data_IF_049514885319
#
_entry.id   IF_049514885319
#
_cell.length_a   1.000
_cell.length_b   1.000
_cell.length_c   1.000
_cell.angle_alpha   90.00
_cell.angle_beta   90.00
_cell.angle_gamma   90.00
#
_symmetry.space_group_name_H-M   'P 1'
#
loop_
_entity.id
_entity.type
_entity.pdbx_description
1 polymer ?
#
# COMPACT_ATOMS: atom_id res chain seq x y z
N UNK A 1 15.95 -4.06 -3.94
CA UNK A 1 16.80 -5.15 -2.58
C UNK A 1 15.62 -4.96 -2.18
N UNK A 2 15.23 -6.20 -1.54
CA UNK A 2 14.57 -7.06 -0.28
C UNK A 2 15.01 -7.10 1.15
N UNK A 3 13.99 -6.60 1.70
CA UNK A 3 14.33 -7.02 3.57
C UNK A 3 13.12 -7.11 3.87
N UNK A 4 13.36 -8.60 4.67
CA UNK A 4 12.52 -9.07 5.47
C UNK A 4 12.58 -8.38 7.35
N UNK A 5 12.33 -7.69 8.03
CA UNK A 5 13.02 -7.27 8.95
C UNK A 5 12.09 -8.00 10.11
N UNK A 6 12.56 -8.61 11.45
CA UNK A 6 11.97 -9.13 11.83
C UNK A 6 12.15 -8.96 13.68
N UNK A 7 11.30 -8.38 14.02
CA UNK A 7 11.78 -8.27 15.81
C UNK A 7 11.89 -9.18 16.65
N UNK A 8 12.79 -9.71 16.79
CA UNK A 8 12.84 -11.09 17.99
C UNK A 8 13.28 -10.65 19.07
N UNK A 9 13.51 -11.69 20.10
CA UNK A 9 13.76 -12.30 21.37
C UNK A 9 14.94 -12.52 21.51
N UNK A 10 15.47 -13.28 20.18
CA UNK A 10 16.58 -13.89 19.96
C UNK A 10 17.05 -14.30 18.36
N UNK A 11 17.94 -14.41 17.71
CA UNK A 11 18.36 -14.90 17.03
C UNK A 11 19.58 -16.30 17.32
N UNK A 12 19.45 -17.38 16.79
CA UNK A 12 20.92 -18.03 16.88
C UNK A 12 21.12 -18.47 15.46
N UNK A 13 22.32 -18.71 15.12
CA UNK A 13 23.17 -19.32 14.02
C UNK A 13 24.21 -20.07 14.25
N UNK A 14 24.41 -21.27 12.72
CA UNK A 14 26.13 -21.72 12.89
C UNK A 14 25.69 -21.78 11.30
N UNK A 15 26.76 -21.74 10.93
CA UNK A 15 28.09 -21.43 9.03
C UNK A 15 28.13 -22.93 9.56
N UNK A 16 27.11 -23.94 8.53
CA UNK A 16 27.69 -24.95 8.22
C UNK A 16 28.79 -25.29 6.56
N UNK A 17 28.11 -25.00 5.99
CA UNK A 17 29.52 -25.72 4.70
C UNK A 17 29.26 -23.82 3.76
N UNK A 18 30.51 -23.85 3.10
CA UNK A 18 30.94 -22.82 2.06
C UNK A 18 29.40 -23.33 0.88
N UNK A 19 29.08 -22.31 0.59
CA UNK A 19 28.16 -22.67 -0.70
C UNK A 19 29.03 -22.33 -2.05
N UNK A 20 29.59 -21.23 -1.96
CA UNK A 20 30.36 -20.51 -3.03
C UNK A 20 31.94 -20.10 -3.03
N UNK A 21 32.56 -20.62 -4.20
CA UNK A 21 33.83 -20.19 -3.59
C UNK A 21 34.37 -18.62 -3.16
N UNK A 22 33.67 -17.85 -3.20
CA UNK A 22 33.79 -16.12 -2.77
C UNK A 22 33.10 -16.21 -1.62
N UNK A 23 32.99 -16.95 -0.91
CA UNK A 23 32.17 -16.89 0.38
C UNK A 23 32.94 -16.26 1.13
N UNK A 24 32.22 -15.05 2.42
CA UNK A 24 33.20 -14.88 3.13
C UNK A 24 33.75 -15.58 4.08
N UNK A 25 34.79 -15.24 4.63
CA UNK A 25 35.90 -16.59 5.72
C UNK A 25 35.22 -16.49 7.25
N UNK A 26 34.71 -17.43 7.79
CA UNK A 26 33.93 -17.57 9.32
C UNK A 26 34.45 -18.53 9.70
N UNK A 27 33.72 -18.68 11.16
CA UNK A 27 33.82 -19.31 12.34
C UNK A 27 32.78 -20.07 11.54
N UNK A 28 32.68 -21.59 12.30
CA UNK A 28 31.60 -22.65 12.47
C UNK A 28 31.05 -22.50 14.20
N UNK A 29 31.21 -21.80 14.57
CA UNK A 29 30.73 -21.25 15.86
C UNK A 29 29.40 -20.95 16.29
N UNK A 30 28.39 -21.15 17.38
CA UNK A 30 27.51 -20.77 16.91
C UNK A 30 26.64 -19.71 18.12
N UNK A 31 26.35 -18.69 17.04
CA UNK A 31 26.33 -17.19 17.34
C UNK A 31 24.77 -17.01 17.69
N UNK A 32 24.67 -16.51 19.13
CA UNK A 32 23.23 -16.40 19.50
C UNK A 32 23.40 -14.62 19.92
N UNK A 33 22.35 -13.76 19.41
CA UNK A 33 22.01 -12.63 19.82
C UNK A 33 20.77 -12.35 20.65
N UNK A 34 20.57 -11.97 21.53
CA UNK A 34 19.01 -11.63 22.39
C UNK A 34 18.91 -9.75 22.32
N UNK A 35 17.68 -9.64 21.98
CA UNK A 35 16.44 -8.32 22.11
C UNK A 35 17.53 -8.12 20.78
N UNK A 36 17.03 -8.39 19.72
CA UNK A 36 17.35 -7.97 18.29
C UNK A 36 16.38 -7.60 17.14
N UNK A 37 16.83 -6.78 15.96
CA UNK A 37 15.92 -6.88 15.13
C UNK A 37 16.82 -7.69 13.76
N UNK A 38 16.77 -8.87 13.19
CA UNK A 38 17.00 -9.30 12.07
C UNK A 38 16.43 -8.88 10.99
N UNK A 39 17.32 -8.15 9.97
CA UNK A 39 17.23 -8.24 9.19
C UNK A 39 17.68 -9.42 8.01
N UNK A 40 16.51 -9.67 7.48
CA UNK A 40 17.10 -11.01 6.11
C UNK A 40 17.11 -9.82 5.11
N UNK A 41 18.20 -9.89 4.22
CA UNK A 41 18.99 -9.17 3.23
C UNK A 41 18.80 -9.65 1.62
N UNK A 42 18.21 -9.40 0.71
CA UNK A 42 18.12 -9.83 -0.79
C UNK A 42 18.84 -8.80 -1.82
N UNK A 43 19.62 -8.86 -2.20
CA UNK A 43 20.31 -8.19 -3.63
C UNK A 43 19.55 -8.60 -4.95
N UNK A 44 18.40 -7.83 -5.41
CA UNK A 44 18.82 -8.00 -6.57
C UNK A 44 19.13 -7.15 -7.88
N UNK A 45 18.95 -8.06 -9.01
CA UNK A 45 19.91 -7.71 -10.27
C UNK A 45 20.47 -6.34 -10.39
N UNK A 46 19.01 -5.50 -10.47
CA UNK A 46 19.09 -3.94 -10.48
C UNK A 46 19.19 -3.20 -9.25
N UNK A 47 20.02 -3.53 -8.28
CA UNK A 47 20.30 -2.50 -7.48
C UNK A 47 21.59 -2.37 -7.41
N UNK A 48 21.53 -0.98 -6.33
CA UNK A 48 22.57 0.52 -6.76
C UNK A 48 23.15 0.73 -5.31
N UNK A 49 24.09 1.67 -5.67
CA UNK A 49 24.58 2.55 -4.50
C UNK A 49 23.12 3.46 -3.86
N UNK A 50 21.92 3.90 -4.91
CA UNK A 50 20.83 4.40 -4.07
C UNK A 50 20.20 3.66 -3.56
N UNK A 51 20.06 2.49 -3.92
CA UNK A 51 19.00 1.70 -3.40
C UNK A 51 19.86 1.14 -2.24
N UNK A 52 20.69 1.28 -1.91
CA UNK A 52 21.75 1.29 -0.33
C UNK A 52 21.10 2.41 0.48
N UNK A 53 21.48 3.68 -0.08
CA UNK A 53 21.18 4.81 0.44
C UNK A 53 19.65 5.02 1.01
N UNK A 54 18.46 4.35 -0.01
CA UNK A 54 17.14 4.56 0.31
C UNK A 54 17.08 3.53 1.65
N UNK A 55 17.40 2.07 1.49
CA UNK A 55 17.24 1.29 2.52
C UNK A 55 17.50 2.03 3.72
N UNK A 56 18.59 2.15 4.04
CA UNK A 56 19.38 2.80 4.99
C UNK A 56 18.13 3.64 5.71
N UNK A 57 17.51 4.78 5.02
CA UNK A 57 16.50 5.66 5.30
C UNK A 57 15.39 5.09 5.78
N UNK A 58 14.83 3.74 5.27
CA UNK A 58 13.55 3.15 5.42
C UNK A 58 13.98 2.48 6.81
N UNK A 59 14.78 1.40 6.93
CA UNK A 59 14.90 0.88 8.16
C UNK A 59 15.47 1.83 9.08
N UNK A 60 16.03 2.73 9.04
CA UNK A 60 16.26 3.73 9.95
C UNK A 60 14.91 4.34 11.08
N UNK A 61 13.78 4.86 10.25
CA UNK A 61 12.28 4.96 10.44
C UNK A 61 11.51 3.85 10.97
N UNK A 62 11.62 2.44 10.58
CA UNK A 62 11.22 1.35 11.27
C UNK A 62 12.13 0.95 12.41
N UNK A 63 13.19 1.19 12.55
CA UNK A 63 14.61 0.80 14.39
C UNK A 63 13.71 2.00 15.18
N UNK A 64 13.31 3.18 14.42
CA UNK A 64 13.33 3.99 15.68
C UNK A 64 11.72 3.90 16.13
N UNK A 65 10.46 3.11 15.19
CA UNK A 65 9.69 2.58 15.89
C UNK A 65 9.42 2.06 17.10
N UNK A 66 10.68 0.84 16.91
CA UNK A 66 10.75 -0.55 17.87
C UNK A 66 11.93 -0.03 19.05
N UNK A 67 12.52 1.16 18.91
CA UNK A 67 13.37 1.28 19.80
C UNK A 67 14.40 0.93 20.21
N UNK A 68 14.80 -0.02 19.23
CA UNK A 68 15.84 -1.02 19.01
C UNK A 68 17.25 -0.45 18.16
N UNK A 69 18.34 -0.02 18.72
CA UNK A 69 19.63 -0.23 18.11
C UNK A 69 20.80 -1.61 17.63
N UNK A 70 20.09 -2.71 18.35
CA UNK A 70 20.93 -3.87 17.93
C UNK A 70 20.76 -4.75 16.47
N UNK A 71 21.30 -5.10 15.71
CA UNK A 71 21.01 -5.32 13.84
C UNK A 71 21.64 -6.53 13.89
N UNK A 72 21.03 -7.45 13.64
CA UNK A 72 21.55 -8.45 12.30
C UNK A 72 21.40 -8.38 11.27
N UNK A 73 22.29 -8.21 10.28
CA UNK A 73 22.36 -8.28 8.95
C UNK A 73 22.85 -9.88 8.66
N UNK A 74 21.15 -10.57 7.74
CA UNK A 74 21.41 -12.13 7.40
C UNK A 74 21.13 -12.05 5.98
N UNK A 75 22.46 -12.47 5.28
CA UNK A 75 22.14 -12.98 4.07
C UNK A 75 21.50 -13.79 3.77
N UNK A 76 20.14 -13.16 2.39
CA UNK A 76 19.10 -14.11 2.46
C UNK A 76 18.42 -14.54 0.96
N UNK A 77 19.19 -15.22 0.02
CA UNK A 77 18.91 -15.07 -1.04
C UNK A 77 17.23 -15.44 -1.40
N UNK A 78 17.18 -16.31 -0.39
CA UNK A 78 15.56 -17.08 -1.06
C UNK A 78 14.18 -15.74 -0.89
N UNK A 79 14.17 -14.53 -0.91
CA UNK A 79 13.36 -13.64 -0.82
C UNK A 79 12.77 -12.70 -2.27
N UNK A 80 14.24 -12.53 -3.40
CA UNK A 80 13.53 -12.72 -4.74
C UNK A 80 14.32 -13.98 -5.32
N UNK A 81 13.98 -14.14 -6.84
CA UNK A 81 14.17 -14.78 -7.81
C UNK A 81 15.18 -13.97 -8.92
N UNK A 82 15.61 -12.72 -9.22
CA UNK A 82 16.04 -12.09 -9.88
C UNK A 82 17.40 -11.63 -8.94
N UNK A 83 18.23 -12.71 -8.55
CA UNK A 83 19.63 -12.27 -7.46
C UNK A 83 20.39 -11.06 -8.56
N UNK A 84 21.04 -10.58 -7.42
CA UNK A 84 22.52 -9.98 -8.13
C UNK A 84 23.58 -10.71 -8.28
N UNK A 85 24.82 -10.40 -9.11
CA UNK A 85 25.66 -10.96 -8.98
C UNK A 85 26.43 -11.11 -7.57
N UNK A 86 26.92 -12.46 -7.52
CA UNK A 86 27.89 -12.45 -5.90
C UNK A 86 28.91 -11.17 -5.69
N UNK A 87 29.26 -10.90 -6.88
CA UNK A 87 31.06 -10.08 -6.18
C UNK A 87 29.82 -8.67 -6.21
N UNK A 88 28.86 -8.70 -6.78
CA UNK A 88 28.30 -6.62 -6.52
C UNK A 88 27.24 -7.32 -5.33
N UNK A 89 27.05 -8.21 -4.85
CA UNK A 89 26.19 -8.89 -3.85
C UNK A 89 26.65 -8.34 -2.74
N UNK A 90 28.20 -9.26 -2.84
CA UNK A 90 29.07 -8.78 -1.29
C UNK A 90 29.45 -7.30 -1.37
N UNK A 91 29.54 -6.50 -2.35
CA UNK A 91 30.10 -4.96 -2.46
C UNK A 91 29.28 -4.07 -1.46
N UNK A 92 28.00 -4.48 -2.41
CA UNK A 92 26.67 -3.38 -1.75
C UNK A 92 25.92 -4.38 -0.71
N UNK A 93 26.04 -5.35 0.10
CA UNK A 93 25.64 -5.52 1.10
C UNK A 93 26.86 -4.81 2.02
N UNK A 94 27.95 -4.80 2.12
CA UNK A 94 29.17 -4.61 2.67
C UNK A 94 29.11 -3.10 2.89
N UNK A 95 28.86 -2.36 2.28
CA UNK A 95 27.69 -1.02 2.08
C UNK A 95 27.10 -0.35 3.13
N UNK A 96 25.97 -1.32 2.81
CA UNK A 96 24.72 -1.31 3.82
C UNK A 96 25.23 -1.93 5.04
N UNK A 97 26.17 -2.94 5.86
CA UNK A 97 26.28 -2.65 6.76
C UNK A 97 27.05 -1.92 7.52
N UNK A 98 27.95 -1.36 6.59
CA UNK A 98 28.58 -0.09 7.29
C UNK A 98 27.97 1.59 7.18
N UNK A 99 26.90 1.66 6.72
CA UNK A 99 25.94 2.49 6.57
C UNK A 99 25.33 2.28 7.68
N UNK A 100 24.38 0.92 8.29
CA UNK A 100 24.20 0.83 9.18
C UNK A 100 25.30 1.14 10.47
N UNK A 101 26.08 0.59 10.73
CA UNK A 101 27.30 1.11 11.70
C UNK A 101 27.49 2.36 11.89
N UNK A 102 27.71 3.31 10.56
CA UNK A 102 27.59 5.00 10.92
C UNK A 102 26.42 5.34 10.99
N UNK A 103 25.12 5.38 11.51
CA UNK A 103 24.26 5.54 12.23
C UNK A 103 24.13 5.23 13.61
N UNK A 104 25.16 5.38 13.82
CA UNK A 104 24.99 4.35 15.37
C UNK A 104 24.54 3.02 15.73
N UNK A 105 24.04 2.60 15.31
CA UNK A 105 23.52 1.15 15.49
C UNK A 105 24.90 -0.14 15.92
N UNK A 106 24.57 -0.79 16.55
CA UNK A 106 25.01 -2.44 16.96
C UNK A 106 24.61 -3.03 16.03
N UNK A 107 25.65 -3.45 15.03
CA UNK A 107 25.16 -3.88 13.73
C UNK A 107 26.40 -5.30 13.86
N UNK A 108 25.67 -6.70 13.87
CA UNK A 108 26.37 -7.78 13.23
C UNK A 108 25.84 -8.71 11.79
N UNK A 109 26.51 -9.28 11.81
CA UNK A 109 26.51 -10.14 10.65
C UNK A 109 26.66 -11.57 10.30
N UNK A 110 25.62 -12.07 9.65
CA UNK A 110 26.20 -13.41 9.16
C UNK A 110 26.86 -13.84 8.08
N UNK A 111 27.47 -14.64 7.57
CA UNK A 111 28.68 -14.96 6.64
C UNK A 111 27.46 -15.24 5.46
N UNK A 112 27.94 -14.19 4.52
CA UNK A 112 27.82 -14.24 3.26
C UNK A 112 28.09 -15.63 2.23
N UNK A 113 27.20 -16.31 1.72
CA UNK A 113 27.67 -17.41 0.95
C UNK A 113 28.12 -18.99 1.39
N UNK A 114 27.23 -18.86 2.92
CA UNK A 114 27.60 -20.51 3.68
C UNK A 114 26.01 -20.69 3.76
N UNK A 115 25.79 -21.65 3.51
CA UNK A 115 24.76 -22.90 4.28
C UNK A 115 24.62 -22.38 5.99
N UNK A 116 23.34 -21.89 6.73
CA UNK A 116 23.41 -21.15 7.69
C UNK A 116 22.43 -22.10 8.30
N UNK A 117 22.64 -23.28 9.27
CA UNK A 117 21.27 -23.58 10.29
C UNK A 117 20.67 -21.92 11.54
N UNK A 118 19.60 -21.64 11.92
CA UNK A 118 19.36 -20.70 12.05
C UNK A 118 17.93 -20.93 13.17
N UNK A 119 17.88 -20.42 14.63
CA UNK A 119 16.77 -20.47 15.27
C UNK A 119 16.52 -19.11 15.60
N UNK A 120 14.85 -18.65 15.08
CA UNK A 120 14.76 -17.08 16.05
C UNK A 120 13.30 -17.37 16.20
N UNK A 121 13.48 -16.36 17.11
CA UNK A 121 12.12 -16.23 17.67
C UNK A 121 11.60 -14.76 17.95
N UNK A 122 10.53 -14.43 17.09
CA UNK A 122 10.13 -13.05 16.82
C UNK A 122 8.75 -13.03 18.10
N UNK A 123 9.16 -11.59 18.18
CA UNK A 123 8.35 -11.06 19.58
C UNK A 123 6.47 -10.90 19.19
N UNK A 124 6.16 -11.05 18.26
CA UNK A 124 4.72 -11.18 17.81
C UNK A 124 3.99 -10.02 17.93
N UNK A 125 4.56 -8.83 17.98
CA UNK A 125 3.43 -7.77 18.01
C UNK A 125 3.09 -7.01 16.46
N UNK A 126 2.76 -6.48 16.23
CA UNK A 126 1.97 -5.91 15.33
C UNK A 126 3.20 -5.10 14.03
N UNK A 127 4.40 -4.45 14.35
CA UNK A 127 5.44 -3.83 13.99
C UNK A 127 6.52 -4.84 13.60
N UNK A 128 5.94 -6.39 14.78
CA UNK A 128 7.51 -7.23 15.06
C UNK A 128 8.11 -7.82 13.27
N UNK A 129 6.98 -7.60 12.11
CA UNK A 129 7.21 -8.51 11.00
C UNK A 129 6.63 -7.35 10.12
N UNK A 130 8.12 -6.65 9.40
CA UNK A 130 7.88 -6.14 8.23
C UNK A 130 8.61 -6.27 6.67
N UNK A 131 7.94 -6.62 5.47
CA UNK A 131 8.64 -6.77 4.16
C UNK A 131 8.92 -5.10 3.87
N UNK A 132 10.11 -4.77 3.87
CA UNK A 132 10.69 -4.11 2.59
C UNK A 132 11.21 -4.25 1.44
N UNK A 133 10.15 -3.22 0.02
CA UNK A 133 11.01 -4.00 -0.71
C UNK A 133 11.53 -2.14 -1.56
N UNK A 134 12.78 -2.09 -1.28
CA UNK A 134 13.27 -0.97 -2.20
C UNK A 134 14.15 -1.13 -3.53
N UNK A 135 14.19 -0.12 -3.91
CA UNK A 135 14.32 0.29 -5.68
C UNK A 135 15.62 1.44 -5.76
N UNK A 136 16.67 1.35 -6.99
CA UNK A 136 17.69 2.31 -7.02
C UNK A 136 16.71 3.45 -7.56
N UNK A 137 15.63 3.77 -8.14
CA UNK A 137 14.80 4.75 -8.97
C UNK A 137 14.23 5.62 -7.26
N UNK A 138 14.37 6.49 -7.52
CA UNK A 138 13.99 7.73 -6.70
C UNK A 138 12.49 7.34 -7.03
N UNK A 139 11.74 6.44 -7.41
CA UNK A 139 10.02 6.69 -6.66
C UNK A 139 9.38 6.35 -5.55
N UNK A 140 10.42 6.59 -4.71
CA UNK A 140 9.92 6.81 -3.35
C UNK A 140 9.46 7.76 -3.06
N UNK A 141 8.45 8.77 -3.95
CA UNK A 141 7.74 9.62 -3.09
C UNK A 141 6.27 10.15 -3.62
N UNK A 142 5.83 9.71 -4.56
CA UNK A 142 4.66 9.49 -5.26
C UNK A 142 3.55 8.97 -4.48
N UNK A 143 3.97 8.34 -3.78
CA UNK A 143 2.74 7.60 -2.07
C UNK A 143 2.75 8.45 -1.23
N UNK A 144 3.86 8.89 -0.74
CA UNK A 144 3.80 9.97 0.39
C UNK A 144 3.33 11.39 -0.15
N UNK A 145 3.47 12.07 -0.96
CA UNK A 145 3.45 13.47 -1.11
C UNK A 145 1.74 13.92 -0.79
N UNK A 146 1.06 13.13 -1.49
CA UNK A 146 -0.81 13.06 -1.96
C UNK A 146 -1.10 12.41 -0.22
N UNK A 147 -0.81 11.47 0.59
CA UNK A 147 -0.95 11.30 1.92
C UNK A 147 -1.01 12.11 3.11
N UNK A 148 0.60 12.71 2.62
CA UNK A 148 1.00 13.66 3.95
C UNK A 148 -0.17 15.05 3.46
N UNK A 149 -0.16 15.23 2.14
CA UNK A 149 -0.71 16.83 2.09
C UNK A 149 -2.17 16.61 2.37
N UNK A 150 -2.90 15.30 2.54
CA UNK A 150 -4.14 14.90 3.39
C UNK A 150 -3.90 14.56 4.72
N UNK A 151 -3.02 15.08 5.62
CA UNK A 151 -3.04 14.66 6.54
C UNK A 151 -2.32 16.20 7.22
N UNK A 152 -2.15 17.31 6.38
CA UNK A 152 -1.75 18.35 6.57
C UNK A 152 -3.14 19.59 6.18
N UNK A 153 -3.94 18.89 5.55
CA UNK A 153 -5.01 19.76 4.73
C UNK A 153 -6.13 19.99 6.47
N UNK A 154 -6.51 20.88 7.14
CA UNK A 154 -7.37 20.87 8.01
C UNK A 154 -9.26 21.57 7.11
N UNK A 155 -9.65 20.91 7.26
CA UNK A 155 -10.90 20.76 6.44
C UNK A 155 -11.27 21.26 7.31
N UNK A 156 -12.24 22.52 6.57
CA UNK A 156 -13.15 23.61 7.21
C UNK A 156 -14.63 23.20 6.45
N UNK A 157 -15.99 23.17 7.66
CA UNK A 157 -16.82 22.65 7.51
C UNK A 157 -17.75 23.74 7.37
N UNK A 158 -18.39 24.04 6.65
CA UNK A 158 -19.39 24.88 6.49
C UNK A 158 -20.89 24.78 6.04
N UNK A 159 -22.08 25.25 6.52
CA UNK A 159 -23.39 24.67 6.45
C UNK A 159 -23.96 25.80 5.41
N UNK A 160 -24.21 25.68 4.04
CA UNK A 160 -24.60 26.40 2.62
C UNK A 160 -26.05 26.05 2.66
N UNK A 161 -27.26 26.93 3.25
CA UNK A 161 -28.52 27.05 2.45
C UNK A 161 -28.76 27.40 1.20
N UNK A 162 -30.25 26.96 1.32
CA UNK A 162 -30.77 26.75 -0.01
C UNK A 162 -30.63 27.73 -1.07
N UNK A 163 -30.56 28.71 -0.20
CA UNK A 163 -30.46 30.85 -0.79
C UNK A 163 -28.98 30.76 -1.31
N UNK A 164 -28.14 29.93 -0.75
CA UNK A 164 -26.37 30.26 -1.45
C UNK A 164 -26.07 30.65 0.42
N UNK A 165 -26.43 31.28 1.17
CA UNK A 165 -25.67 31.73 2.18
C UNK A 165 -25.08 30.40 2.84
N UNK A 166 -23.67 31.16 3.05
CA UNK A 166 -22.80 29.99 4.18
C UNK A 166 -22.76 30.36 5.66
N UNK A 167 -22.88 29.34 6.13
CA UNK A 167 -22.03 29.30 7.63
C UNK A 167 -21.37 28.82 8.78
N UNK A 168 -20.48 28.51 9.40
CA UNK A 168 -20.08 27.96 9.90
C UNK A 168 -20.50 26.98 10.92
N UNK A 169 -20.36 25.83 11.10
CA UNK A 169 -21.04 24.39 11.65
C UNK A 169 -20.95 24.99 13.38
N UNK A 170 -19.88 25.55 13.40
CA UNK A 170 -20.02 25.88 15.65
C UNK A 170 -21.30 27.12 15.30
N UNK A 171 -21.45 27.64 14.26
CA UNK A 171 -22.56 28.75 14.15
C UNK A 171 -24.08 28.81 14.40
N UNK A 172 -23.93 27.44 13.56
CA UNK A 172 -25.52 27.08 12.56
C UNK A 172 -26.42 26.57 13.97
N UNK A 173 -27.71 27.38 14.09
CA UNK A 173 -28.77 26.28 14.32
C UNK A 173 -29.47 25.09 14.03
N UNK A 174 -28.81 23.93 14.91
CA UNK A 174 -29.19 22.82 14.16
C UNK A 174 -30.70 22.58 15.05
N UNK A 175 -31.60 23.73 15.80
CA UNK A 175 -32.88 23.15 16.44
C UNK A 175 -34.20 22.66 15.56
N UNK A 176 -34.07 23.29 14.51
CA UNK A 176 -34.72 22.60 13.60
C UNK A 176 -34.44 21.61 12.70
N UNK A 177 -33.11 21.16 12.43
CA UNK A 177 -32.14 20.09 11.81
C UNK A 177 -32.14 19.30 12.21
N UNK A 178 -32.68 18.47 12.62
CA UNK A 178 -32.35 17.44 13.49
C UNK A 178 -31.43 16.65 12.79
N UNK A 179 -32.11 16.34 11.53
CA UNK A 179 -31.52 15.15 10.30
C UNK A 179 -30.32 15.67 9.93
N UNK A 180 -29.99 17.13 9.95
CA UNK A 180 -28.48 17.68 9.87
C UNK A 180 -27.86 17.78 10.49
N UNK A 181 -28.07 18.20 11.77
CA UNK A 181 -27.14 17.27 13.16
C UNK A 181 -26.58 16.35 13.16
N UNK A 182 -27.48 15.55 12.54
CA UNK A 182 -27.24 13.66 13.14
C UNK A 182 -26.12 13.28 12.11
N UNK A 183 -26.55 13.74 10.45
CA UNK A 183 -25.35 14.01 9.42
C UNK A 183 -24.05 14.65 10.02
N UNK A 184 -24.28 16.06 10.54
CA UNK A 184 -22.76 16.38 10.77
C UNK A 184 -21.75 15.89 11.92
N UNK A 185 -22.80 15.05 12.99
CA UNK A 185 -21.90 14.16 13.73
C UNK A 185 -21.47 13.22 13.05
N UNK A 186 -22.23 12.73 12.39
CA UNK A 186 -20.99 11.30 11.65
C UNK A 186 -20.54 11.90 11.03
N UNK A 187 -20.32 12.67 9.85
CA UNK A 187 -18.90 13.41 9.16
C UNK A 187 -17.94 13.57 10.51
N UNK A 188 -18.09 14.58 11.06
CA UNK A 188 -16.67 14.78 11.81
C UNK A 188 -16.81 13.65 13.01
N UNK A 189 -17.45 12.81 12.94
CA UNK A 189 -16.97 12.04 14.28
C UNK A 189 -15.60 11.09 13.31
N UNK A 190 -15.24 11.19 12.36
CA UNK A 190 -14.37 10.49 11.75
C UNK A 190 -14.45 8.60 11.47
N UNK A 191 -15.03 7.89 12.82
CA UNK A 191 -15.20 6.91 12.77
C UNK A 191 -15.98 5.41 11.71
N UNK A 192 -14.93 5.14 11.27
CA UNK A 192 -15.54 4.03 9.97
C UNK A 192 -15.22 2.91 10.66
N UNK A 193 -15.18 2.73 11.91
CA UNK A 193 -15.41 1.36 12.44
C UNK A 193 -17.21 0.82 12.06
N UNK A 194 -16.73 -0.24 11.30
CA UNK A 194 -17.76 -1.00 10.79
C UNK A 194 -17.76 -1.79 11.96
N UNK A 195 -18.93 -1.76 12.92
CA UNK A 195 -18.77 -2.64 13.91
C UNK A 195 -20.11 -3.86 14.12
N UNK A 196 -21.08 -3.88 12.75
CA UNK A 196 -21.72 -4.99 12.48
C UNK A 196 -21.92 -4.53 10.93
N UNK A 197 -22.54 -6.04 10.23
CA UNK A 197 -22.71 -5.92 9.19
C UNK A 197 -24.24 -4.90 8.91
N UNK A 198 -24.18 -3.94 7.84
CA UNK A 198 -25.39 -3.60 7.51
C UNK A 198 -26.51 -3.85 7.17
N UNK A 199 -28.14 -3.78 8.07
CA UNK A 199 -28.84 -4.55 7.90
C UNK A 199 -29.79 -4.94 6.76
N UNK A 200 -29.32 -4.00 5.72
CA UNK A 200 -30.02 -4.06 4.02
C UNK A 200 -28.94 -5.46 3.72
N UNK A 201 -28.49 -5.50 3.85
CA UNK A 201 -27.35 -6.81 2.62
C UNK A 201 -28.03 -7.98 3.25
N UNK A 202 -28.43 -8.11 4.44
CA UNK A 202 -29.14 -9.58 4.46
C UNK A 202 -30.60 -9.18 4.07
N UNK A 203 -31.04 -7.96 3.72
CA UNK A 203 -32.59 -8.00 3.45
C UNK A 203 -32.51 -8.30 1.94
N UNK A 204 -31.24 -7.31 0.94
CA UNK A 204 -31.38 -7.58 -0.33
C UNK A 204 -30.86 -9.14 -1.02
N UNK A 205 -30.15 -10.25 0.39
CA UNK A 205 -30.00 -11.46 -0.19
C UNK A 205 -31.01 -12.61 0.20
N UNK A 206 -31.99 -12.00 1.28
CA UNK A 206 -33.50 -12.68 1.26
C UNK A 206 -34.65 -12.30 0.51
N UNK A 207 -34.72 -11.13 -0.59
CA UNK A 207 -35.18 -10.97 -1.66
C UNK A 207 -34.80 -11.47 -2.96
N UNK A 208 -33.93 -11.83 -2.60
CA UNK A 208 -33.09 -12.46 -4.00
C UNK A 208 -32.93 -11.29 -5.36
N UNK A 209 -32.44 -9.99 -4.36
CA UNK A 209 -32.07 -8.76 -5.50
C UNK A 209 -30.86 -8.78 -5.23
N UNK A 210 -29.92 -8.58 -4.61
CA UNK A 210 -27.85 -8.45 -4.64
C UNK A 210 -27.57 -10.17 -4.01
N UNK A 211 -26.39 -10.03 -4.14
CA UNK A 211 -25.66 -11.10 -3.29
C UNK A 211 -24.06 -10.76 -4.41
N UNK A 212 -23.30 -11.76 -3.27
CA UNK A 212 -22.02 -11.79 -3.49
C UNK A 212 -21.31 -12.94 -4.34
N UNK A 213 -20.54 -12.66 -5.38
CA UNK A 213 -20.19 -13.66 -6.30
C UNK A 213 -18.87 -14.32 -5.83
N UNK A 214 -18.90 -15.62 -5.49
CA UNK A 214 -17.63 -16.13 -5.21
C UNK A 214 -16.00 -16.62 -5.86
N UNK A 215 -17.05 -15.92 -7.33
CA UNK A 215 -15.91 -16.35 -8.40
C UNK A 215 -15.64 -14.99 -8.69
N UNK A 216 -15.95 -13.83 -8.02
CA UNK A 216 -15.37 -12.74 -8.27
C UNK A 216 -14.78 -11.63 -7.24
N UNK A 217 -13.95 -11.38 -7.50
CA UNK A 217 -13.24 -9.83 -6.18
C UNK A 217 -14.29 -9.40 -5.74
N UNK A 218 -13.72 -8.59 -3.98
CA UNK A 218 -15.74 -8.19 -3.11
C UNK A 218 -15.22 -6.95 -3.53
N UNK A 219 -16.75 -6.66 -3.80
CA UNK A 219 -17.42 -5.44 -4.36
C UNK A 219 -18.20 -5.68 -5.45
N UNK A 220 -17.66 -6.68 -6.33
CA UNK A 220 -18.38 -7.05 -7.79
C UNK A 220 -19.53 -7.92 -6.94
N UNK A 221 -20.65 -7.46 -7.19
CA UNK A 221 -22.14 -7.94 -6.59
C UNK A 221 -22.86 -8.61 -8.11
N UNK A 222 -23.17 -9.66 -7.86
CA UNK A 222 -24.05 -10.48 -8.68
C UNK A 222 -25.94 -10.21 -8.17
N UNK A 223 -26.52 -9.66 -9.19
CA UNK A 223 -27.72 -9.07 -9.68
C UNK A 223 -28.74 -10.30 -10.36
N UNK A 224 -29.37 -10.81 -9.25
CA UNK A 224 -30.64 -11.57 -9.62
C UNK A 224 -31.65 -10.94 -10.63
N UNK A 225 -32.62 -11.50 -11.29
CA UNK A 225 -33.44 -11.12 -12.26
C UNK A 225 -34.35 -9.61 -11.25
N UNK A 226 -34.87 -9.96 -10.45
CA UNK A 226 -35.41 -8.92 -9.81
C UNK A 226 -34.43 -7.49 -9.38
N UNK A 227 -33.51 -7.62 -8.86
CA UNK A 227 -32.22 -6.59 -8.56
C UNK A 227 -31.93 -5.87 -10.00
N UNK A 228 -31.59 -6.91 -10.95
CA UNK A 228 -31.16 -6.27 -12.00
C UNK A 228 -32.38 -5.31 -12.53
N UNK A 229 -33.91 -5.72 -12.62
CA UNK A 229 -34.92 -4.95 -12.94
C UNK A 229 -34.64 -3.60 -12.51
N UNK A 230 -34.66 -3.65 -10.75
CA UNK A 230 -35.27 -2.57 -10.08
C UNK A 230 -33.81 -1.54 -10.90
N UNK A 231 -32.93 -2.02 -10.73
CA UNK A 231 -31.32 -1.35 -11.23
C UNK A 231 -31.74 -0.76 -12.66
N UNK A 232 -32.23 -1.31 -13.56
CA UNK A 232 -32.36 -0.85 -15.01
C UNK A 232 -33.53 -0.04 -14.06
N UNK A 233 -34.37 0.09 -13.83
CA UNK A 233 -35.41 1.43 -13.76
C UNK A 233 -34.46 2.60 -12.82
N UNK A 234 -33.95 2.37 -12.08
CA UNK A 234 -33.28 3.51 -11.71
C UNK A 234 -32.13 3.85 -12.42
N UNK A 235 -31.42 2.85 -12.89
CA UNK A 235 -30.20 3.98 -13.76
C UNK A 235 -31.03 4.79 -14.83
N UNK A 236 -32.37 4.23 -15.22
CA UNK A 236 -32.92 4.76 -16.56
C UNK A 236 -33.36 6.45 -15.78
N UNK A 237 -34.10 6.19 -14.55
CA UNK A 237 -34.66 7.68 -14.29
C UNK A 237 -33.15 8.27 -13.78
N UNK A 238 -32.62 7.94 -13.13
CA UNK A 238 -31.42 9.43 -12.75
C UNK A 238 -30.30 9.84 -13.99
N UNK A 239 -30.87 8.88 -15.48
CA UNK A 239 -29.88 9.23 -16.93
C UNK A 239 -30.90 10.20 -17.27
N UNK A 240 -32.72 10.00 -16.51
CA UNK A 240 -33.50 10.91 -17.52
C UNK A 240 -33.48 12.18 -17.17
N UNK A 241 -33.54 12.12 -15.38
CA UNK A 241 -33.49 13.55 -14.87
C UNK A 241 -31.82 14.00 -15.09
N UNK A 242 -31.08 13.65 -15.15
CA UNK A 242 -29.43 14.11 -15.39
C UNK A 242 -29.53 15.05 -16.91
N UNK A 243 -30.45 14.15 -17.83
CA UNK A 243 -30.34 15.14 -18.71
C UNK A 243 -31.03 16.50 -19.15
N UNK A 244 -31.89 16.45 -18.21
CA UNK A 244 -33.16 17.69 -18.41
C UNK A 244 -31.83 18.26 -17.70
N UNK A 245 -31.11 18.19 -17.59
CA UNK A 245 -29.98 19.43 -16.41
C UNK A 245 -29.17 19.71 -18.15
N UNK A 246 -29.38 19.08 -19.08
CA UNK A 246 -28.77 19.39 -20.24
C UNK A 246 -26.84 18.40 -20.10
N UNK A 247 -26.93 17.19 -19.14
CA UNK A 247 -26.26 16.54 -19.54
C UNK A 247 -26.19 15.33 -20.74
N UNK A 248 -24.70 15.14 -21.32
CA UNK A 248 -25.15 13.98 -22.43
C UNK A 248 -24.15 12.94 -22.20
N UNK A 249 -24.54 12.00 -22.33
CA UNK A 249 -23.85 10.36 -21.97
C UNK A 249 -22.68 10.41 -23.04
N UNK A 250 -21.88 10.25 -22.30
CA UNK A 250 -19.96 9.13 -23.03
C UNK A 250 -20.05 7.87 -22.64
N UNK A 251 -19.06 7.34 -23.98
CA UNK A 251 -18.87 5.78 -23.59
C UNK A 251 -17.53 6.31 -23.61
N UNK A 252 -16.53 5.14 -22.85
CA UNK A 252 -15.44 5.45 -22.27
C UNK A 252 -14.86 3.83 -22.19
N UNK A 253 -13.17 4.30 -22.73
CA UNK A 253 -12.69 2.76 -22.45
C UNK A 253 -12.80 2.46 -21.15
N UNK A 254 -12.66 0.98 -20.83
CA UNK A 254 -12.93 0.19 -19.50
C UNK A 254 -11.29 0.06 -19.17
N UNK A 255 -10.63 -0.08 -20.12
CA UNK A 255 -9.06 -0.29 -19.87
C UNK A 255 -8.35 0.76 -20.24
N UNK A 256 -7.56 1.29 -19.15
CA UNK A 256 -6.61 2.05 -19.54
C UNK A 256 -4.87 1.58 -19.29
N UNK A 257 -3.67 2.82 -20.60
CA UNK A 257 -2.29 2.53 -20.08
C UNK A 257 -2.29 3.10 -18.49
N UNK A 258 -1.30 2.69 -18.21
CA UNK A 258 -0.86 2.76 -16.12
C UNK A 258 0.28 4.06 -16.72
N UNK A 259 1.03 4.25 -17.65
CA UNK A 259 1.87 4.79 -18.38
C UNK A 259 1.43 6.08 -18.84
N UNK A 260 0.22 6.34 -19.04
CA UNK A 260 -0.37 6.99 -19.65
C UNK A 260 0.22 8.39 -18.67
N UNK A 261 0.24 10.02 -19.32
CA UNK A 261 1.19 10.75 -18.27
C UNK A 261 0.42 11.32 -17.28
N UNK A 262 -1.01 11.53 -18.03
CA UNK A 262 -2.29 12.22 -17.15
C UNK A 262 -3.02 11.10 -16.08
N UNK A 263 -2.37 9.54 -16.27
CA UNK A 263 -3.45 8.72 -15.09
C UNK A 263 -2.45 8.38 -14.58
N UNK A 264 -1.01 7.90 -14.91
CA UNK A 264 0.14 7.97 -13.50
C UNK A 264 0.09 8.45 -12.35
N UNK A 265 0.32 9.98 -12.52
CA UNK A 265 -0.10 10.84 -11.52
C UNK A 265 -1.74 10.44 -10.90
N UNK A 266 -2.83 10.20 -11.18
CA UNK A 266 -3.62 9.91 -10.56
C UNK A 266 -3.52 8.35 -9.84
N UNK A 267 -3.23 7.39 -10.47
CA UNK A 267 -2.72 6.10 -9.91
C UNK A 267 -2.49 6.07 -8.66
N UNK A 268 -1.49 6.62 -8.97
CA UNK A 268 -0.25 6.97 -7.72
C UNK A 268 -0.83 7.15 -6.54
N UNK A 269 -2.11 7.84 -6.58
CA UNK A 269 -2.78 8.73 -5.50
C UNK A 269 -3.79 7.60 -4.79
N UNK A 270 -4.24 6.82 -5.61
CA UNK A 270 -4.68 5.31 -5.05
C UNK A 270 -4.58 4.13 -5.05
N UNK A 271 -3.66 4.18 -5.05
CA UNK A 271 -3.13 2.47 -5.21
C UNK A 271 -3.37 1.54 -4.82
N UNK A 272 -4.27 1.31 -3.98
CA UNK A 272 -4.95 -0.26 -3.43
C UNK A 272 -5.55 -0.07 -4.18
N UNK A 273 -5.57 -1.47 -4.80
CA UNK A 273 -6.76 -2.89 -5.07
C UNK A 273 -7.47 -2.63 -6.62
N UNK A 274 -5.99 -1.98 -7.37
CA UNK A 274 -6.33 -2.12 -8.84
C UNK A 274 -6.32 -3.21 -9.80
N UNK A 275 -7.44 -3.85 -10.47
CA UNK A 275 -6.77 -4.82 -11.82
C UNK A 275 -5.56 -4.09 -12.38
N UNK A 276 -5.05 -5.06 -12.62
CA UNK A 276 -3.81 -4.86 -13.67
C UNK A 276 -3.72 -6.01 -14.76
N UNK A 277 -3.69 -5.55 -16.31
CA UNK A 277 -3.86 -6.45 -16.58
C UNK A 277 -2.75 -6.35 -18.24
N UNK A 278 -1.52 -7.33 -18.04
CA UNK A 278 -0.07 -7.01 -19.10
C UNK A 278 -1.12 -7.63 -20.07
N UNK A 279 -0.71 -6.72 -21.36
CA UNK A 279 -1.09 -6.90 -22.85
C UNK A 279 -0.09 -6.91 -23.46
N UNK A 280 0.89 -7.78 -24.06
CA UNK A 280 2.14 -7.62 -24.88
C UNK A 280 2.85 -6.80 -24.67
N UNK A 281 2.71 -5.46 -25.26
CA UNK A 281 3.70 -4.63 -24.75
C UNK A 281 3.40 -3.06 -24.04
N UNK A 282 2.11 -3.56 -23.06
CA UNK A 282 1.50 -2.11 -22.69
C UNK A 282 0.62 -3.07 -21.13
N UNK A 283 1.19 -2.12 -20.36
CA UNK A 283 0.48 -2.60 -18.75
C UNK A 283 -1.06 -1.60 -18.93
N UNK A 284 -2.26 -2.17 -18.74
CA UNK A 284 -3.09 -1.72 -18.42
C UNK A 284 -4.00 -1.91 -17.48
N UNK A 285 -4.83 -0.64 -16.97
CA UNK A 285 -5.47 -0.83 -15.09
C UNK A 285 -6.86 -0.95 -15.53
N UNK A 286 -7.68 -1.78 -15.02
CA UNK A 286 -9.72 -1.61 -15.32
C UNK A 286 -9.71 -0.40 -14.54
N UNK A 287 -10.30 0.60 -15.08
CA UNK A 287 -11.18 1.62 -14.67
C UNK A 287 -11.81 1.21 -13.14
N UNK A 288 -11.92 1.75 -12.01
CA UNK A 288 -12.91 1.85 -11.10
C UNK A 288 -13.41 3.04 -10.86
N UNK A 289 -13.56 3.95 -11.73
CA UNK A 289 -14.39 5.37 -11.64
C UNK A 289 -14.32 5.70 -13.26
N UNK A 290 -15.77 6.51 -13.39
CA UNK A 290 -15.77 7.17 -14.87
C UNK A 290 -14.67 8.41 -14.89
N UNK A 291 -14.42 8.85 -14.30
CA UNK A 291 -13.86 10.18 -14.43
C UNK A 291 -12.70 9.82 -15.18
N UNK A 292 -12.04 9.13 -15.61
CA UNK A 292 -10.85 8.78 -15.98
C UNK A 292 -11.14 9.52 -18.12
N UNK A 293 -11.95 8.50 -18.09
CA UNK A 293 -12.31 9.15 -19.61
C UNK A 293 -13.22 10.54 -20.06
N UNK A 294 -13.66 10.97 -18.98
CA UNK A 294 -14.44 12.28 -19.02
C UNK A 294 -13.10 13.49 -19.01
N UNK A 295 -12.16 13.21 -18.21
CA UNK A 295 -11.04 14.17 -18.02
C UNK A 295 -10.06 14.14 -19.15
N UNK A 296 -9.84 13.08 -19.90
CA UNK A 296 -9.25 12.80 -21.18
C UNK A 296 -10.52 13.18 -22.13
N UNK A 297 -11.22 13.06 -22.10
CA UNK A 297 -12.42 14.02 -23.10
C UNK A 297 -12.41 15.19 -23.08
N UNK A 298 -12.22 15.96 -21.59
CA UNK A 298 -11.78 17.44 -21.56
C UNK A 298 -10.69 18.16 -21.70
N UNK A 299 -9.64 16.88 -21.83
CA UNK A 299 -8.76 17.68 -22.12
C UNK A 299 -8.30 18.01 -23.81
N UNK A 300 -9.15 16.93 -24.62
CA UNK A 300 -9.10 16.98 -26.46
C UNK A 300 -9.88 18.14 -26.53
N UNK A 301 -10.89 18.44 -25.80
CA UNK A 301 -12.43 19.19 -25.97
C UNK A 301 -11.70 20.78 -25.83
N UNK A 302 -9.86 21.17 -25.17
CA UNK A 302 -10.13 22.45 -25.05
C UNK A 302 -8.72 22.93 -26.02
#
# INVERSE_FOLDING_TARGET
MRILLLHSNYIEYQAIKKEIDIAEESDTDLKRYEDIVVLFTCLESQDDENTIINSLSEIKSSLNNLNCSRIVVYPYSHLSDNLAKASKAISLLNQFKDGLSDEGNDVQSSPFGWNKSFTISVKGHPLAEQLKIITSDSNETYQNDALKSEERLESKYIIMSVDGNTESVEKFNFNNYKNLKALQKSELSKSRVVTSHPPHVELMKKLSLVDYEPGSDSGNLRFYPKGRFIKSLLERYVTSQVKKYGALEVETPIMYDSNHPSLASYLNRFPARQYTVNSDNKELFLRFSACFGQFLMLHDSI
#
